data_IF_526104039794
#
_entry.id   IF_526104039794
#
_cell.length_a   1.000
_cell.length_b   1.000
_cell.length_c   1.000
_cell.angle_alpha   90.00
_cell.angle_beta   90.00
_cell.angle_gamma   90.00
#
_symmetry.space_group_name_H-M   'P 1'
#
loop_
_entity.id
_entity.type
_entity.pdbx_description
1 polymer ?
#
# COMPACT_ATOMS: atom_id res chain seq x y z
N UNK A 1 -22.30 4.02 21.21
CA UNK A 1 -20.50 4.06 21.65
C UNK A 1 -20.03 4.27 20.52
N UNK A 2 -20.45 5.96 20.96
CA UNK A 2 -19.28 7.27 19.45
C UNK A 2 -18.52 7.22 19.97
N UNK A 3 -17.25 6.68 19.69
CA UNK A 3 -15.98 7.04 19.78
C UNK A 3 -15.53 8.69 19.78
N UNK A 4 -15.02 9.16 20.67
CA UNK A 4 -14.93 10.71 21.44
C UNK A 4 -13.28 10.54 20.35
N UNK A 5 -13.42 10.76 18.90
CA UNK A 5 -12.31 10.88 17.97
C UNK A 5 -11.95 12.02 18.60
N UNK A 6 -11.40 13.29 19.31
CA UNK A 6 -10.67 14.43 19.32
C UNK A 6 -11.11 14.99 17.90
N UNK A 7 -11.63 16.39 17.68
CA UNK A 7 -11.21 17.08 16.07
C UNK A 7 -10.29 17.08 15.62
N UNK A 8 -8.83 17.40 16.45
CA UNK A 8 -8.16 17.45 15.60
C UNK A 8 -7.61 16.55 14.96
N UNK A 9 -8.07 15.22 15.19
CA UNK A 9 -7.84 13.89 14.05
C UNK A 9 -8.31 13.36 13.27
N UNK A 10 -9.46 14.21 13.10
CA UNK A 10 -10.66 14.31 12.25
C UNK A 10 -9.98 14.71 10.76
N UNK A 11 -8.81 15.83 11.04
CA UNK A 11 -8.19 16.32 9.95
C UNK A 11 -7.57 15.67 9.31
N UNK A 12 -6.91 14.90 9.56
CA UNK A 12 -5.87 13.52 9.08
C UNK A 12 -6.50 11.91 9.23
N UNK A 13 -7.61 11.92 8.08
CA UNK A 13 -8.37 11.19 7.53
C UNK A 13 -8.15 11.11 6.14
N UNK A 14 -7.79 9.63 5.70
CA UNK A 14 -8.25 9.43 4.76
C UNK A 14 -9.33 8.13 4.39
N UNK A 15 -10.18 8.43 3.08
CA UNK A 15 -11.34 7.81 3.03
C UNK A 15 -10.92 6.00 2.95
N UNK A 16 -11.36 4.89 3.46
CA UNK A 16 -11.50 3.80 2.96
C UNK A 16 -12.32 3.37 2.04
N UNK A 17 -11.02 2.90 0.69
CA UNK A 17 -12.54 2.21 -0.13
C UNK A 17 -12.39 0.66 -0.41
N UNK A 18 -13.11 0.53 -0.42
CA UNK A 18 -13.79 -0.97 -0.58
C UNK A 18 -13.50 -1.58 -1.60
N UNK A 19 -12.54 -2.68 -2.10
CA UNK A 19 -12.51 -3.18 -3.76
C UNK A 19 -12.98 -4.58 -3.48
N UNK A 20 -13.69 -5.12 -4.24
CA UNK A 20 -14.17 -6.22 -4.47
C UNK A 20 -13.07 -6.90 -5.43
N UNK A 21 -12.59 -8.07 -5.12
CA UNK A 21 -11.71 -9.04 -6.30
C UNK A 21 -12.58 -10.31 -6.75
N UNK A 22 -12.29 -10.54 -8.00
CA UNK A 22 -12.90 -11.65 -8.50
C UNK A 22 -13.22 -12.79 -8.04
N UNK A 23 -12.24 -13.37 -7.14
CA UNK A 23 -12.58 -13.77 -5.78
C UNK A 23 -13.58 -14.05 -5.30
N UNK A 24 -14.10 -13.04 -4.98
CA UNK A 24 -14.88 -13.13 -3.88
C UNK A 24 -14.62 -12.38 -2.72
N UNK A 25 -13.15 -12.16 -2.62
CA UNK A 25 -12.85 -11.49 -1.57
C UNK A 25 -13.07 -10.10 -1.23
N UNK A 26 -12.77 -9.20 -0.53
CA UNK A 26 -13.21 -7.21 -0.10
C UNK A 26 -11.77 -6.88 0.07
N UNK A 27 -11.31 -6.25 -0.29
CA UNK A 27 -10.07 -5.21 -0.02
C UNK A 27 -10.39 -4.41 0.77
N UNK A 28 -9.67 -3.56 1.76
CA UNK A 28 -10.08 -2.41 1.94
C UNK A 28 -8.43 -1.57 2.02
N UNK A 29 -8.87 -0.53 0.99
CA UNK A 29 -7.70 -0.28 0.38
C UNK A 29 -8.17 1.68 1.29
N UNK A 30 -7.03 1.96 1.73
CA UNK A 30 -6.57 3.62 2.35
C UNK A 30 -6.57 4.29 1.17
N UNK A 31 -7.26 5.54 0.82
CA UNK A 31 -6.82 6.48 -0.25
C UNK A 31 -5.69 7.36 0.27
N UNK A 32 -4.64 7.23 0.39
CA UNK A 32 -3.48 8.05 0.94
C UNK A 32 -3.09 9.40 -0.31
N UNK A 33 -3.71 9.43 -1.28
CA UNK A 33 -3.37 10.03 -2.44
C UNK A 33 -2.69 11.95 -1.79
N UNK A 34 -4.11 12.24 -0.77
CA UNK A 34 -3.41 13.55 -0.13
C UNK A 34 -2.54 13.34 1.07
N UNK A 35 -1.94 12.45 1.97
CA UNK A 35 -0.86 12.10 2.65
C UNK A 35 0.65 11.77 1.58
N UNK A 36 0.25 11.37 0.29
CA UNK A 36 1.64 10.78 -0.61
C UNK A 36 1.66 12.31 -0.85
N UNK A 37 0.95 13.41 -1.40
CA UNK A 37 1.25 14.65 -1.90
C UNK A 37 2.31 15.96 -0.60
N UNK A 38 1.88 15.19 0.53
CA UNK A 38 2.54 16.09 1.69
C UNK A 38 3.48 15.30 2.54
N UNK A 39 4.02 14.08 2.10
CA UNK A 39 5.18 13.02 2.50
C UNK A 39 6.18 13.91 1.38
N UNK A 40 7.26 14.05 2.54
CA UNK A 40 8.86 13.76 1.67
C UNK A 40 8.88 12.49 1.69
N UNK A 41 9.58 12.12 0.38
CA UNK A 41 10.04 10.73 0.14
C UNK A 41 11.20 10.34 0.80
N UNK A 42 11.63 9.47 0.77
CA UNK A 42 13.03 9.17 0.65
C UNK A 42 12.89 8.30 -0.53
N UNK A 43 14.29 8.33 -1.65
CA UNK A 43 14.32 7.85 -2.68
C UNK A 43 15.97 6.98 -1.95
N UNK A 44 15.27 6.15 -1.10
CA UNK A 44 16.53 5.20 -0.85
C UNK A 44 17.23 4.19 -2.18
N UNK A 45 18.26 3.97 -2.52
CA UNK A 45 18.40 3.70 -3.53
C UNK A 45 18.05 2.95 -4.22
N UNK A 46 17.09 2.43 -4.77
CA UNK A 46 16.45 1.08 -5.59
C UNK A 46 17.20 0.88 -6.56
N UNK A 47 17.75 -0.46 -6.57
CA UNK A 47 18.60 -1.15 -7.70
C UNK A 47 17.61 -0.76 -8.85
N UNK A 48 18.67 -1.10 -10.25
CA UNK A 48 18.18 -0.56 -11.47
C UNK A 48 16.80 -2.11 -11.47
N UNK A 49 15.80 -1.83 -12.49
CA UNK A 49 14.73 -2.96 -12.36
C UNK A 49 15.40 -4.15 -13.29
N UNK A 50 16.23 -4.16 -14.08
CA UNK A 50 17.04 -5.12 -14.47
C UNK A 50 17.90 -6.11 -13.70
N UNK A 51 19.11 -5.76 -12.49
CA UNK A 51 19.11 -5.89 -11.47
C UNK A 51 18.42 -7.00 -10.98
N UNK A 52 16.96 -6.22 -10.53
CA UNK A 52 16.52 -7.20 -9.85
C UNK A 52 15.47 -8.17 -10.58
N UNK A 53 15.25 -8.11 -11.89
CA UNK A 53 14.70 -9.18 -12.51
C UNK A 53 15.79 -10.41 -12.81
N UNK A 54 17.05 -10.20 -13.03
CA UNK A 54 18.27 -11.07 -13.02
C UNK A 54 18.33 -11.84 -11.53
N UNK A 55 18.40 -11.52 -10.75
CA UNK A 55 17.98 -11.46 -9.02
C UNK A 55 16.82 -12.43 -8.99
N UNK A 56 15.58 -12.03 -9.81
CA UNK A 56 14.33 -12.85 -9.75
C UNK A 56 14.88 -14.14 -10.52
N UNK A 57 15.35 -14.01 -11.49
CA UNK A 57 15.46 -15.18 -12.68
C UNK A 57 16.66 -16.26 -11.82
N UNK A 58 17.25 -16.03 -11.25
CA UNK A 58 17.69 -16.85 -9.95
C UNK A 58 17.25 -17.51 -9.30
N UNK A 59 16.35 -17.15 -8.86
CA UNK A 59 15.52 -18.28 -7.90
C UNK A 59 14.95 -19.51 -8.05
N UNK A 60 15.13 -20.40 -7.10
CA UNK A 60 14.86 -21.69 -7.37
C UNK A 60 13.37 -21.15 -6.65
N UNK A 61 12.81 -19.88 -5.69
CA UNK A 61 11.14 -20.38 -5.58
C UNK A 61 10.83 -18.82 -5.21
N UNK A 62 10.22 -18.53 -5.74
CA UNK A 62 9.01 -17.30 -5.75
C UNK A 62 7.77 -17.97 -4.76
N UNK A 63 7.76 -16.99 -3.72
CA UNK A 63 6.46 -17.25 -3.17
C UNK A 63 5.63 -16.32 -3.97
N UNK A 64 4.38 -16.98 -4.32
CA UNK A 64 3.58 -16.74 -4.82
C UNK A 64 2.70 -16.48 -3.96
N UNK A 65 2.25 -15.10 -3.49
CA UNK A 65 1.35 -14.79 -2.37
C UNK A 65 0.17 -14.55 -3.07
N UNK A 66 -1.11 -15.99 -3.96
CA UNK A 66 -1.82 -15.67 -4.48
C UNK A 66 -2.51 -16.07 -3.53
N UNK A 67 -3.75 -15.14 -3.24
CA UNK A 67 -4.53 -15.49 -1.89
C UNK A 67 -5.58 -16.47 -2.21
#
# INVERSE_FOLDING_TARGET
MATYVAEELLKWRSPVIPVAKPNGLLFLCINFQKLNTLATFDTFPMPHITHLIEKIGEARLMHLAVP
#
